data_IF_646347819191
#
_entry.id   IF_646347819191
#
_cell.length_a   1.000
_cell.length_b   1.000
_cell.length_c   1.000
_cell.angle_alpha   90.00
_cell.angle_beta   90.00
_cell.angle_gamma   90.00
#
_symmetry.space_group_name_H-M   'P 1'
#
loop_
_entity.id
_entity.type
_entity.pdbx_description
1 polymer ?
#
# COMPACT_ATOMS: atom_id res chain seq x y z
N UNK A 1 43.97 5.81 -23.41
CA UNK A 1 43.27 6.10 -22.28
C UNK A 1 41.54 6.65 -22.85
N UNK A 2 41.29 6.73 -23.94
CA UNK A 2 40.00 6.51 -24.57
C UNK A 2 39.17 5.25 -23.96
N UNK A 3 39.57 4.14 -24.42
CA UNK A 3 39.38 3.14 -24.12
C UNK A 3 38.71 2.66 -22.34
N UNK A 4 39.73 3.70 -21.66
CA UNK A 4 40.07 3.16 -20.23
C UNK A 4 38.46 4.77 -19.54
N UNK A 5 38.37 5.21 -21.07
CA UNK A 5 37.45 6.50 -20.06
C UNK A 5 35.78 5.92 -20.41
N UNK A 6 35.86 5.09 -21.73
CA UNK A 6 34.38 4.28 -22.55
C UNK A 6 34.44 3.68 -20.86
N UNK A 7 35.21 2.50 -20.76
CA UNK A 7 35.20 1.47 -19.31
C UNK A 7 34.48 2.28 -18.63
N UNK A 8 34.91 3.22 -17.82
CA UNK A 8 34.76 4.14 -16.64
C UNK A 8 32.82 4.51 -17.11
N UNK A 9 32.47 4.80 -17.82
CA UNK A 9 31.41 5.92 -18.01
C UNK A 9 30.48 4.74 -18.02
N UNK A 10 30.86 3.92 -18.51
CA UNK A 10 30.05 2.50 -18.62
C UNK A 10 29.66 2.00 -17.60
N UNK A 11 30.43 1.86 -16.55
CA UNK A 11 30.23 1.51 -15.23
C UNK A 11 29.89 2.51 -14.61
N UNK A 12 29.67 3.68 -14.70
CA UNK A 12 29.02 4.89 -13.67
C UNK A 12 27.81 4.88 -14.12
N UNK A 13 27.10 4.72 -15.45
CA UNK A 13 25.79 4.44 -15.93
C UNK A 13 24.93 3.27 -15.47
N UNK A 14 26.09 2.40 -14.89
CA UNK A 14 25.42 0.92 -13.99
C UNK A 14 25.11 1.15 -12.97
N UNK A 15 25.64 2.20 -12.00
CA UNK A 15 25.35 2.36 -10.93
C UNK A 15 23.91 3.09 -10.46
N UNK A 16 23.15 4.04 -11.61
CA UNK A 16 22.76 4.97 -11.52
C UNK A 16 21.10 3.80 -11.22
N UNK A 17 20.58 2.96 -12.00
CA UNK A 17 19.58 2.19 -11.90
C UNK A 17 19.47 1.76 -10.69
N UNK A 18 20.37 1.43 -9.18
CA UNK A 18 20.09 0.71 -8.18
C UNK A 18 19.37 2.00 -7.19
N UNK A 19 19.71 3.10 -7.33
CA UNK A 19 19.46 4.29 -6.78
C UNK A 19 17.33 4.48 -6.46
N UNK A 20 17.18 4.29 -7.70
CA UNK A 20 15.90 4.28 -8.01
C UNK A 20 14.98 3.54 -7.35
N UNK A 21 15.63 2.04 -6.98
CA UNK A 21 14.41 1.05 -6.46
C UNK A 21 14.30 1.33 -4.96
N UNK A 22 15.44 1.97 -4.16
CA UNK A 22 15.41 2.23 -2.75
C UNK A 22 14.61 3.04 -2.31
N UNK A 23 14.05 4.35 -3.24
CA UNK A 23 13.30 5.46 -2.81
C UNK A 23 11.72 5.12 -2.43
N UNK A 24 11.18 3.60 -3.52
CA UNK A 24 9.95 4.04 -3.33
C UNK A 24 9.25 3.79 -1.70
N UNK A 25 9.87 3.05 -0.90
CA UNK A 25 9.84 2.62 0.24
C UNK A 25 9.84 3.51 1.38
N UNK A 26 10.57 4.32 1.22
CA UNK A 26 11.60 5.53 2.04
C UNK A 26 10.27 6.90 1.69
N UNK A 27 9.58 6.68 1.95
CA UNK A 27 8.58 7.88 1.49
C UNK A 27 7.19 7.31 2.26
N UNK A 28 6.71 6.19 3.17
CA UNK A 28 6.29 5.72 3.82
C UNK A 28 7.01 5.22 5.41
N UNK A 29 5.88 5.90 6.25
CA UNK A 29 5.84 5.81 7.70
C UNK A 29 6.15 4.66 8.14
N UNK A 30 6.91 3.59 7.85
CA UNK A 30 7.33 1.94 8.17
C UNK A 30 6.69 1.73 9.87
N UNK A 31 7.10 2.96 10.86
CA UNK A 31 7.06 3.20 12.17
C UNK A 31 5.63 3.29 12.31
N UNK A 32 4.82 3.83 11.49
CA UNK A 32 3.13 3.91 11.75
C UNK A 32 2.67 3.29 11.14
N UNK A 33 0.99 2.55 12.03
CA UNK A 33 -0.16 2.02 11.50
C UNK A 33 -1.20 2.53 11.65
N UNK A 34 -1.73 3.59 10.74
CA UNK A 34 -3.05 3.75 10.91
C UNK A 34 -4.10 3.32 10.53
N UNK A 35 -5.54 3.17 11.20
CA UNK A 35 -6.92 2.90 10.70
C UNK A 35 -7.37 3.46 9.75
N UNK A 36 -7.72 3.26 8.53
CA UNK A 36 -8.89 4.38 7.45
C UNK A 36 -9.82 3.23 7.78
N UNK A 37 -11.29 3.44 7.46
CA UNK A 37 -12.73 3.20 7.45
C UNK A 37 -13.48 3.83 6.36
N UNK A 38 -14.19 3.32 5.53
CA UNK A 38 -14.38 3.79 4.39
C UNK A 38 -15.18 3.06 3.38
N UNK A 39 -15.23 3.64 2.12
CA UNK A 39 -16.28 2.90 1.01
C UNK A 39 -15.40 2.87 0.01
N UNK A 40 -14.86 1.34 -0.63
CA UNK A 40 -13.94 1.20 -1.58
C UNK A 40 -14.85 2.25 -3.28
N UNK A 41 -13.71 3.03 -3.90
CA UNK A 41 -14.17 3.72 -4.89
C UNK A 41 -13.80 2.82 -6.05
N UNK A 42 -12.27 2.82 -5.64
CA UNK A 42 -11.67 1.72 -7.28
C UNK A 42 -10.64 0.95 -6.64
N UNK A 43 -10.35 -0.41 -6.91
CA UNK A 43 -9.34 -1.11 -7.06
C UNK A 43 -8.84 -1.46 -8.22
N UNK A 44 -7.40 -1.26 -8.62
CA UNK A 44 -6.69 -1.27 -9.74
C UNK A 44 -5.76 -2.36 -9.27
N UNK A 45 -5.95 -3.12 -10.22
CA UNK A 45 -5.00 -4.49 -10.04
C UNK A 45 -4.26 -4.75 -11.07
N UNK A 46 -2.98 -4.65 -11.04
CA UNK A 46 -2.08 -4.58 -12.28
C UNK A 46 -0.26 -4.39 -11.26
N UNK A 47 0.30 -4.24 -12.33
CA UNK A 47 1.70 -4.57 -12.40
C UNK A 47 2.19 -3.22 -12.51
N UNK A 48 3.60 -2.80 -11.64
CA UNK A 48 4.06 -3.36 -10.84
C UNK A 48 3.55 -3.52 -9.27
N UNK A 49 2.62 -2.35 -8.96
CA UNK A 49 1.97 -2.12 -7.83
C UNK A 49 0.52 -2.15 -8.30
N UNK A 50 -0.43 -2.16 -7.22
CA UNK A 50 -1.97 -2.44 -7.26
C UNK A 50 -2.22 -1.12 -5.99
N UNK A 51 -3.59 -0.57 -6.66
CA UNK A 51 -3.67 0.31 -5.91
C UNK A 51 -5.30 0.24 -5.61
N UNK A 52 -5.69 0.85 -4.13
CA UNK A 52 -6.89 0.73 -3.64
C UNK A 52 -7.48 2.24 -3.03
N UNK A 53 -8.46 2.73 -3.92
CA UNK A 53 -8.69 4.28 -4.11
C UNK A 53 -10.53 3.92 -2.65
N UNK A 54 -10.09 4.63 -1.56
CA UNK A 54 -11.31 4.56 -0.46
C UNK A 54 -11.65 6.26 -0.19
N UNK A 55 -12.83 6.44 -0.30
CA UNK A 55 -13.81 7.42 0.60
C UNK A 55 -13.82 7.01 2.08
N UNK A 56 -13.13 7.59 2.70
CA UNK A 56 -13.33 7.53 4.30
C UNK A 56 -12.28 8.54 5.26
N UNK A 57 -12.52 7.98 6.18
CA UNK A 57 -11.97 8.89 7.54
C UNK A 57 -10.93 7.49 8.53
N UNK A 58 -9.66 8.57 8.67
CA UNK A 58 -8.34 7.83 9.44
C UNK A 58 -8.61 8.28 10.98
N UNK A 59 -9.04 6.72 11.69
CA UNK A 59 -8.87 6.80 13.20
C UNK A 59 -10.42 7.68 13.28
N UNK A 60 -11.28 7.68 12.47
CA UNK A 60 -12.53 7.70 13.06
C UNK A 60 -12.55 9.17 13.10
N UNK A 61 -11.55 10.22 12.55
CA UNK A 61 -12.09 11.58 12.88
C UNK A 61 -11.52 12.42 11.40
N UNK A 62 -12.17 13.56 11.58
CA UNK A 62 -12.27 14.57 10.63
C UNK A 62 -13.49 14.14 9.70
N UNK A 63 -13.47 15.17 8.19
CA UNK A 63 -14.29 14.92 7.32
C UNK A 63 -13.70 13.56 6.46
N UNK A 64 -14.86 13.00 5.99
CA UNK A 64 -14.22 11.81 4.60
C UNK A 64 -13.45 12.05 3.50
N UNK A 65 -12.28 11.68 2.80
CA UNK A 65 -11.67 12.43 1.98
C UNK A 65 -11.39 10.86 1.38
N UNK A 66 -10.81 11.27 -0.13
CA UNK A 66 -10.20 10.12 -0.57
C UNK A 66 -8.54 9.43 -0.45
N UNK A 67 -8.18 8.67 0.05
CA UNK A 67 -7.25 7.93 0.22
C UNK A 67 -6.87 6.91 -1.27
N UNK A 68 -5.86 7.42 -1.42
CA UNK A 68 -4.92 6.16 -2.11
C UNK A 68 -3.61 5.22 -1.74
N UNK A 69 -4.19 4.22 -1.32
CA UNK A 69 -3.36 3.18 -0.84
C UNK A 69 -2.63 2.47 -1.55
N UNK A 70 -1.13 2.37 -1.85
CA UNK A 70 -0.52 1.56 -2.73
C UNK A 70 -0.31 0.13 -2.36
N UNK A 71 -0.87 -0.83 -2.98
CA UNK A 71 -0.80 -2.28 -2.54
C UNK A 71 0.65 -3.16 -3.50
N UNK A 72 0.60 -4.02 -2.85
CA UNK A 72 2.21 -5.17 -4.13
C UNK A 72 1.50 -5.63 -5.30
N UNK A 73 2.44 -6.06 -6.08
CA UNK A 73 1.58 -6.83 -7.18
C UNK A 73 0.92 -7.86 -7.25
N UNK A 74 -0.07 -8.14 -7.75
CA UNK A 74 -1.16 -8.45 -8.24
C UNK A 74 -0.88 -10.16 -7.75
N UNK A 75 0.32 -10.78 -7.97
CA UNK A 75 1.08 -12.29 -7.55
C UNK A 75 1.09 -11.88 -6.06
N UNK A 76 2.02 -10.96 -5.52
CA UNK A 76 1.96 -10.89 -3.88
C UNK A 76 0.54 -10.85 -3.51
N UNK A 77 -0.99 -10.02 -3.79
CA UNK A 77 -1.97 -9.76 -3.13
C UNK A 77 -2.24 -11.29 -3.55
N UNK A 78 -2.04 -11.85 -4.56
CA UNK A 78 -2.81 -13.59 -4.70
C UNK A 78 -2.40 -14.59 -3.19
N UNK A 79 -1.16 -13.92 -2.98
CA UNK A 79 -0.53 -14.99 -1.95
C UNK A 79 -1.09 -14.51 -0.47
N UNK A 80 -1.61 -13.09 -0.36
CA UNK A 80 -1.98 -12.39 0.38
C UNK A 80 -3.87 -12.79 0.92
N UNK A 81 -4.16 -13.64 -0.27
CA UNK A 81 -6.01 -13.83 -0.58
C UNK A 81 -6.63 -12.73 -0.92
N UNK A 82 -5.76 -11.87 -1.69
CA UNK A 82 -6.57 -10.50 -2.28
C UNK A 82 -5.95 -10.85 -4.04
N UNK A 83 -8.00 -11.31 -4.18
CA UNK A 83 -8.04 -11.60 -5.90
C UNK A 83 -8.28 -10.37 -6.61
N UNK A 84 -8.16 -10.55 -7.92
CA UNK A 84 -8.66 -9.21 -8.43
C UNK A 84 -10.55 -8.65 -8.12
N UNK A 85 -11.39 -9.82 -7.72
CA UNK A 85 -12.79 -9.96 -7.77
C UNK A 85 -12.81 -9.38 -6.04
N UNK A 86 -11.69 -9.89 -5.17
CA UNK A 86 -11.88 -9.83 -4.02
C UNK A 86 -12.43 -8.40 -2.60
N UNK A 87 -12.13 -7.26 -4.15
CA UNK A 87 -12.76 -5.70 -3.65
C UNK A 87 -13.33 -5.25 -4.86
N UNK A 88 -14.60 -5.19 -4.60
CA UNK A 88 -15.55 -4.49 -5.46
C UNK A 88 -16.17 -2.87 -5.07
N UNK A 89 -15.78 -2.24 -5.90
CA UNK A 89 -16.22 -0.30 -5.55
C UNK A 89 -17.62 -0.66 -4.82
N UNK A 90 -17.98 0.35 -4.09
CA UNK A 90 -19.18 0.21 -2.86
C UNK A 90 -18.89 -0.60 -1.47
N UNK A 91 -17.59 -1.58 -1.66
CA UNK A 91 -17.65 -2.42 -0.26
C UNK A 91 -17.35 -1.36 0.57
N UNK A 92 -18.07 -1.94 1.91
CA UNK A 92 -17.23 -1.20 3.45
C UNK A 92 -15.65 -1.70 3.99
N UNK A 93 -15.20 -0.90 4.16
CA UNK A 93 -13.70 -1.78 4.29
C UNK A 93 -13.11 -0.87 5.57
N UNK A 94 -12.14 -2.28 6.36
CA UNK A 94 -10.73 -1.03 6.95
C UNK A 94 -9.12 -1.29 6.75
N UNK A 95 -8.95 -0.23 6.31
CA UNK A 95 -7.54 -0.59 6.34
C UNK A 95 -6.44 -0.34 7.11
N UNK A 96 -5.62 -1.35 7.39
CA UNK A 96 -4.41 -0.41 7.94
C UNK A 96 -3.30 -0.27 6.63
N UNK A 97 -2.43 0.92 7.08
CA UNK A 97 -1.47 1.57 5.99
C UNK A 97 -0.33 2.10 7.17
N UNK A 98 0.46 2.29 6.56
CA UNK A 98 1.74 3.07 6.60
C UNK A 98 1.19 4.28 5.96
N UNK A 99 1.52 5.44 6.77
CA UNK A 99 1.06 6.40 5.89
C UNK A 99 2.49 7.25 5.33
N UNK A 100 1.84 7.97 4.17
CA UNK A 100 2.78 8.75 3.55
C UNK A 100 3.39 9.81 4.77
N UNK A 101 5.04 10.12 4.43
CA UNK A 101 5.68 10.67 5.60
C UNK A 101 4.94 12.43 5.46
N UNK A 102 4.85 12.67 3.60
CA UNK A 102 4.60 14.17 3.61
C UNK A 102 3.00 14.47 3.81
N UNK A 103 2.76 13.84 4.67
CA UNK A 103 0.71 13.90 5.03
C UNK A 103 -0.09 14.06 3.67
N UNK A 104 0.02 13.38 2.83
CA UNK A 104 -0.54 13.33 1.96
C UNK A 104 -1.76 12.15 2.28
N UNK A 105 -3.06 12.45 1.81
CA UNK A 105 -3.91 11.63 1.61
C UNK A 105 -3.65 9.86 1.13
N UNK A 106 -2.31 9.22 1.64
CA UNK A 106 -2.24 8.25 1.12
C UNK A 106 -1.35 7.43 1.80
N UNK A 107 -0.76 6.22 1.25
CA UNK A 107 -0.15 5.19 2.37
C UNK A 107 0.05 3.85 1.57
N UNK A 108 1.00 3.05 2.12
CA UNK A 108 1.11 1.39 2.04
C UNK A 108 0.32 0.43 2.62
N UNK A 109 -0.42 -0.53 1.50
CA UNK A 109 -1.03 -1.53 2.45
C UNK A 109 -0.05 -2.18 3.39
N UNK A 110 -1.15 -2.64 4.85
CA UNK A 110 -0.39 -3.83 5.38
C UNK A 110 -1.72 -5.15 6.04
N UNK A 111 -2.85 -4.58 6.02
CA UNK A 111 -3.63 -5.37 5.75
C UNK A 111 -4.91 -4.89 5.31
N UNK A 112 -6.04 -5.49 4.76
CA UNK A 112 -7.49 -4.89 4.51
C UNK A 112 -8.42 -6.00 4.89
N UNK A 113 -9.78 -5.52 5.86
CA UNK A 113 -10.77 -6.27 6.29
C UNK A 113 -12.03 -5.72 5.38
N UNK A 114 -12.23 -7.03 4.87
CA UNK A 114 -13.37 -7.11 3.93
C UNK A 114 -14.64 -6.84 4.48
N UNK A 115 -16.18 -6.92 3.89
CA UNK A 115 -17.19 -6.72 3.90
C UNK A 115 -17.45 -8.40 5.29
N UNK A 116 -17.41 -9.19 4.76
CA UNK A 116 -17.30 -10.18 5.87
C UNK A 116 -16.61 -10.59 6.87
N UNK A 117 -15.44 -9.53 7.64
CA UNK A 117 -14.83 -9.46 8.56
C UNK A 117 -13.69 -10.63 8.23
N UNK A 118 -13.39 -10.56 7.13
CA UNK A 118 -11.76 -11.51 6.91
C UNK A 118 -10.86 -10.30 6.93
N UNK A 119 -9.93 -11.29 7.13
CA UNK A 119 -8.66 -9.90 7.06
C UNK A 119 -7.47 -10.39 5.91
N UNK A 120 -7.23 -9.55 5.10
CA UNK A 120 -6.25 -10.34 3.78
C UNK A 120 -4.97 -9.32 4.25
N UNK A 121 -3.74 -9.81 4.57
CA UNK A 121 -2.36 -9.43 4.42
C UNK A 121 -1.64 -9.93 5.95
N UNK A 122 -0.97 -8.95 6.68
CA UNK A 122 -0.80 -8.67 7.80
C UNK A 122 -1.56 -9.18 8.94
N UNK A 123 -1.12 -10.75 9.64
CA UNK A 123 -2.42 -10.57 10.55
C UNK A 123 -2.37 -9.47 11.49
N UNK A 124 -3.54 -9.01 11.41
CA UNK A 124 -3.95 -7.93 12.65
C UNK A 124 -3.48 -8.24 14.30
N UNK A 125 -3.85 -9.15 14.67
CA UNK A 125 -3.06 -9.63 16.20
C UNK A 125 -1.96 -9.10 16.47
N UNK A 126 -0.74 -9.45 14.95
CA UNK A 126 0.65 -9.24 15.33
C UNK A 126 1.29 -7.95 15.64
N UNK A 127 0.21 -6.96 14.80
CA UNK A 127 0.17 -5.69 15.71
C UNK A 127 -0.97 -4.59 16.43
N UNK A 128 -0.84 -5.83 17.55
CA UNK A 128 -2.18 -5.34 18.64
C UNK A 128 -3.47 -4.93 18.30
N UNK A 129 -3.58 -5.13 17.18
CA UNK A 129 -5.33 -5.17 16.89
C UNK A 129 -6.41 -6.25 17.16
N UNK A 130 -7.54 -6.24 17.54
CA UNK A 130 -8.53 -7.31 17.58
C UNK A 130 -9.15 -7.42 16.40
N UNK A 131 -8.91 -8.31 15.87
CA UNK A 131 -9.94 -8.56 14.37
C UNK A 131 -11.43 -8.01 14.64
N UNK A 132 -12.28 -8.49 15.64
CA UNK A 132 -13.71 -8.07 15.84
C UNK A 132 -13.68 -6.78 16.05
N UNK A 133 -12.74 -5.81 16.46
CA UNK A 133 -13.31 -4.50 16.49
C UNK A 133 -12.90 -3.51 15.15
N UNK A 134 -12.35 -4.51 14.55
CA UNK A 134 -12.12 -4.17 12.82
C UNK A 134 -13.05 -3.96 11.78
N UNK A 135 -13.77 -4.83 11.74
CA UNK A 135 -15.41 -5.22 10.67
C UNK A 135 -15.90 -3.76 10.48
N UNK A 136 -15.55 -3.31 9.25
CA UNK A 136 -16.33 -2.10 8.38
C UNK A 136 -17.58 -2.01 8.95
#
# INVERSE_FOLDING_TARGET
>A
MKELCLALAAMAALVSSIASAHHSFAMFDAQKVLLLRGTLVKFSYFNPHSWISVLGTVDGSGPPARWDIEATSPSSLNQMGIHIDTLKPGDKLTIAFHPLRDGRAGGSLVFVVTPDGEAHGAKPSDLGFDLATLKP
#
